data_IF_048383896028
#
_entry.id   IF_048383896028
#
_cell.length_a   1.000
_cell.length_b   1.000
_cell.length_c   1.000
_cell.angle_alpha   90.00
_cell.angle_beta   90.00
_cell.angle_gamma   90.00
#
_symmetry.space_group_name_H-M   'P 1'
#
loop_
_entity.id
_entity.type
_entity.pdbx_description
1 polymer ?
#
# COMPACT_ATOMS: atom_id res chain seq x y z
N UNK A 1 16.70 16.12 -11.03
CA UNK A 1 16.19 14.67 -10.13
C UNK A 1 15.31 15.70 -8.51
N UNK A 2 14.64 14.44 -8.51
CA UNK A 2 13.79 14.59 -7.69
C UNK A 2 14.55 14.09 -6.43
N UNK A 3 13.12 14.52 -5.10
CA UNK A 3 14.03 14.30 -3.94
C UNK A 3 13.66 12.98 -3.70
N UNK A 4 12.78 11.91 -4.30
CA UNK A 4 12.73 10.80 -4.13
C UNK A 4 13.98 10.14 -4.90
N UNK A 5 14.35 10.84 -6.23
CA UNK A 5 15.70 9.99 -6.91
C UNK A 5 16.98 10.28 -5.69
N UNK A 6 17.44 11.18 -4.74
CA UNK A 6 18.20 11.10 -3.75
C UNK A 6 17.94 10.39 -2.73
N UNK A 7 16.86 9.77 -2.61
CA UNK A 7 16.59 8.76 -1.37
C UNK A 7 17.36 7.24 -1.71
N UNK A 8 18.00 6.96 -0.33
CA UNK A 8 18.12 5.02 -0.74
C UNK A 8 17.11 4.67 0.16
N UNK A 9 15.65 4.07 -0.80
CA UNK A 9 14.75 3.89 -0.76
C UNK A 9 14.80 1.86 -0.08
N UNK A 10 15.62 1.75 -0.48
CA UNK A 10 16.14 0.09 -0.35
C UNK A 10 16.56 -0.13 1.51
N UNK A 11 17.59 1.13 1.54
CA UNK A 11 18.05 1.17 3.19
C UNK A 11 16.64 1.64 4.17
N UNK A 12 15.70 2.36 3.44
CA UNK A 12 14.72 2.37 4.35
C UNK A 12 14.10 1.03 4.41
N UNK A 13 13.85 0.47 3.32
CA UNK A 13 12.73 -0.46 3.55
C UNK A 13 13.48 -1.96 4.40
N UNK A 14 14.82 -1.83 4.68
CA UNK A 14 15.61 -2.11 5.84
C UNK A 14 15.43 -2.19 6.98
N UNK A 15 14.86 -0.87 7.01
CA UNK A 15 14.62 -0.72 8.39
C UNK A 15 13.48 -0.60 9.37
N UNK A 16 13.98 -1.32 10.36
CA UNK A 16 12.81 -1.93 11.17
C UNK A 16 12.15 -1.00 12.41
N UNK A 17 13.29 0.21 12.77
CA UNK A 17 12.42 1.00 13.81
C UNK A 17 11.85 0.61 15.02
N UNK A 18 12.62 -0.56 15.58
CA UNK A 18 11.54 -0.96 16.45
C UNK A 18 9.94 -1.41 16.12
N UNK A 19 9.94 -1.79 14.96
CA UNK A 19 8.95 -2.33 14.46
C UNK A 19 8.92 -4.09 13.97
N UNK A 20 8.00 -5.14 14.08
CA UNK A 20 6.68 -4.50 14.43
C UNK A 20 6.12 -4.61 16.09
N UNK A 21 5.48 -3.78 16.25
CA UNK A 21 4.81 -3.69 17.70
C UNK A 21 3.12 -3.23 18.16
N UNK A 22 2.88 -3.34 18.92
CA UNK A 22 1.70 -3.35 19.03
C UNK A 22 1.18 -1.81 20.16
N UNK A 23 0.92 -0.87 20.24
CA UNK A 23 0.78 0.52 20.65
C UNK A 23 -0.97 0.63 20.97
N UNK A 24 -1.02 0.97 22.62
CA UNK A 24 -1.81 1.28 23.08
C UNK A 24 -2.58 2.69 23.16
N UNK A 25 -3.26 2.67 21.88
CA UNK A 25 -3.87 4.30 22.19
C UNK A 25 -5.01 4.66 22.61
N UNK A 26 -4.85 5.72 23.12
CA UNK A 26 -5.92 6.53 24.61
C UNK A 26 -6.97 7.36 23.74
N UNK A 27 -6.80 8.34 22.44
CA UNK A 27 -7.62 8.63 22.11
C UNK A 27 -9.26 8.00 21.94
N UNK A 28 -9.99 8.31 22.35
CA UNK A 28 -11.18 8.28 22.15
C UNK A 28 -11.97 7.93 20.82
N UNK A 29 -11.49 9.22 19.68
CA UNK A 29 -12.15 9.49 18.47
C UNK A 29 -11.46 7.77 17.54
N UNK A 30 -9.83 7.92 17.80
CA UNK A 30 -9.34 6.71 17.06
C UNK A 30 -9.81 5.35 17.63
N UNK A 31 -9.88 5.49 19.01
CA UNK A 31 -10.51 3.50 19.15
C UNK A 31 -12.10 3.48 18.93
N UNK A 32 -12.68 4.75 18.75
CA UNK A 32 -14.36 4.55 17.95
C UNK A 32 -13.85 4.12 16.57
N UNK A 33 -13.24 5.20 15.96
CA UNK A 33 -13.21 5.04 14.47
C UNK A 33 -13.09 3.86 14.02
N UNK A 34 -11.42 3.13 14.76
CA UNK A 34 -10.89 1.61 14.12
C UNK A 34 -10.97 0.66 14.83
N UNK A 35 -12.56 0.41 16.25
CA UNK A 35 -13.40 -0.54 16.67
C UNK A 35 -11.73 -0.89 17.64
N UNK A 36 -11.20 -0.24 18.62
CA UNK A 36 -10.30 -0.87 19.47
C UNK A 36 -9.27 -0.17 19.86
N UNK A 37 -8.33 -0.14 20.94
CA UNK A 37 -7.20 0.25 21.22
C UNK A 37 -5.65 0.41 20.93
N UNK A 38 -5.75 -1.67 20.55
CA UNK A 38 -4.81 -1.71 20.39
C UNK A 38 -3.81 -1.71 19.00
N UNK A 39 -3.45 -0.92 18.25
CA UNK A 39 -2.59 -0.42 16.59
C UNK A 39 -1.38 -1.31 16.76
N UNK A 40 -1.85 -1.69 15.85
CA UNK A 40 -0.47 -3.04 15.21
C UNK A 40 0.67 -1.68 14.26
N UNK A 41 1.65 -1.64 14.27
CA UNK A 41 3.08 -0.70 13.23
C UNK A 41 4.03 -2.18 12.68
N UNK A 42 3.38 -2.40 11.90
CA UNK A 42 4.59 -3.31 10.76
C UNK A 42 5.90 -2.31 10.13
N UNK A 43 6.90 -2.66 10.16
CA UNK A 43 7.69 -2.12 8.98
C UNK A 43 7.67 -2.55 7.57
N UNK A 44 8.25 -1.72 6.96
CA UNK A 44 8.04 -1.24 5.45
C UNK A 44 8.29 -2.52 4.79
N UNK A 45 9.38 -3.97 5.26
CA UNK A 45 9.71 -5.19 4.57
C UNK A 45 8.32 -5.97 4.83
N UNK A 46 7.28 -5.80 5.87
CA UNK A 46 6.47 -6.67 5.51
C UNK A 46 5.26 -5.99 4.56
N UNK A 47 5.17 -5.26 4.82
CA UNK A 47 4.36 -4.37 3.90
C UNK A 47 4.76 -4.68 1.63
N UNK A 48 6.06 -4.97 1.99
CA UNK A 48 6.72 -5.34 0.59
C UNK A 48 6.36 -6.58 0.72
N UNK A 49 6.72 -7.60 1.71
CA UNK A 49 6.67 -8.78 1.16
C UNK A 49 5.03 -9.00 1.33
N UNK A 50 4.22 -8.84 1.47
CA UNK A 50 2.76 -8.66 0.75
C UNK A 50 2.67 -8.18 -0.33
N UNK A 51 2.79 -7.23 -0.37
CA UNK A 51 2.88 -6.20 -1.83
C UNK A 51 2.92 -7.30 -2.93
N UNK A 52 4.44 -8.27 -2.67
CA UNK A 52 4.85 -9.34 -3.71
C UNK A 52 3.92 -10.19 -4.13
N UNK A 53 3.30 -10.60 -3.34
CA UNK A 53 2.61 -12.06 -3.45
C UNK A 53 1.14 -11.54 -3.74
N UNK A 54 1.21 -10.90 -4.37
CA UNK A 54 -0.24 -10.14 -5.37
C UNK A 54 0.37 -10.71 -6.63
N UNK A 55 -0.75 -11.73 -7.59
CA UNK A 55 -0.26 -12.08 -8.57
C UNK A 55 -0.87 -11.33 -9.52
N UNK A 56 -0.26 -11.76 -10.98
CA UNK A 56 0.09 -11.00 -11.67
C UNK A 56 -2.00 -10.66 -12.73
N UNK A 57 -2.44 -9.86 -12.53
CA UNK A 57 -3.94 -9.52 -13.41
C UNK A 57 -4.48 -9.43 -11.44
N UNK A 58 -4.33 -9.16 -10.67
CA UNK A 58 -5.00 -8.96 -9.77
C UNK A 58 -4.72 -8.02 -8.47
N UNK A 59 -5.43 -7.37 -7.74
CA UNK A 59 -4.90 -5.92 -6.90
C UNK A 59 -5.34 -6.11 -5.51
N UNK A 60 -5.32 -5.21 -4.87
CA UNK A 60 -4.80 -5.25 -3.71
C UNK A 60 -5.86 -3.87 -3.07
N UNK A 61 -6.11 -3.41 -2.42
CA UNK A 61 -6.61 -2.32 -1.62
C UNK A 61 -5.95 -2.37 0.06
N UNK A 62 -5.05 -1.15 -0.02
CA UNK A 62 -4.52 -0.81 1.23
C UNK A 62 -5.11 -1.34 2.67
N UNK A 63 -6.19 -0.80 2.79
CA UNK A 63 -7.12 -1.37 3.10
C UNK A 63 -6.82 -2.61 4.08
N UNK A 64 -6.88 -3.62 2.60
CA UNK A 64 -7.08 -4.93 3.44
C UNK A 64 -5.63 -5.62 3.59
N UNK A 65 -4.58 -4.62 3.06
CA UNK A 65 -3.45 -5.08 3.93
C UNK A 65 -3.45 -4.73 5.45
N UNK A 66 -3.84 -3.45 5.71
CA UNK A 66 -3.74 -3.30 6.92
C UNK A 66 -4.73 -4.47 7.81
N UNK A 67 -5.45 -4.86 7.56
CA UNK A 67 -6.35 -5.70 8.09
C UNK A 67 -6.26 -6.65 8.58
N UNK A 68 -4.93 -7.44 7.08
CA UNK A 68 -4.82 -8.78 7.31
C UNK A 68 -3.70 -8.38 8.58
N UNK A 69 -2.99 -7.68 8.66
CA UNK A 69 -2.41 -7.53 9.19
C UNK A 69 -2.23 -7.52 10.72
N UNK A 70 -3.06 -6.58 11.01
CA UNK A 70 -4.25 -6.35 12.38
C UNK A 70 -4.23 -7.47 12.84
N UNK A 71 -5.29 -8.82 11.75
CA UNK A 71 -6.03 -10.04 12.52
C UNK A 71 -5.22 -10.53 12.61
N UNK A 72 -3.98 -10.91 11.84
CA UNK A 72 -2.81 -12.12 12.17
C UNK A 72 -1.86 -11.68 13.48
N UNK A 73 -1.74 -10.47 13.97
CA UNK A 73 -1.09 -9.93 14.59
C UNK A 73 -1.65 -10.02 16.20
N UNK A 74 -2.84 -10.07 16.39
CA UNK A 74 -3.61 -9.89 17.48
C UNK A 74 -4.12 -8.17 17.81
N UNK A 75 -4.45 -7.45 16.69
CA UNK A 75 -4.21 -6.07 17.06
C UNK A 75 -5.46 -6.04 16.47
N UNK A 76 -6.42 -5.05 17.02
CA UNK A 76 -7.53 -4.34 16.44
C UNK A 76 -7.47 -3.52 15.40
N UNK A 77 -6.80 -3.17 14.46
CA UNK A 77 -6.67 -2.28 13.69
C UNK A 77 -4.75 -1.93 13.15
N UNK A 78 -4.40 -1.43 11.48
CA UNK A 78 -3.25 -1.06 11.84
C UNK A 78 -2.83 0.36 11.55
N UNK A 79 -1.92 0.94 12.11
CA UNK A 79 -1.88 2.57 11.57
C UNK A 79 -1.76 2.67 10.24
N UNK A 80 -2.98 3.53 9.90
CA UNK A 80 -3.23 3.83 8.35
C UNK A 80 -2.28 4.81 7.95
N UNK A 81 -1.35 5.39 8.85
CA UNK A 81 -0.59 6.89 8.31
C UNK A 81 0.63 5.75 7.91
N UNK A 82 1.36 4.90 8.76
CA UNK A 82 2.64 4.14 8.53
C UNK A 82 2.44 3.81 6.75
N UNK A 83 1.26 2.61 7.02
CA UNK A 83 0.56 1.96 6.32
C UNK A 83 0.75 2.88 4.41
N UNK A 84 0.53 3.69 4.53
CA UNK A 84 0.42 5.11 3.05
C UNK A 84 1.80 5.19 3.21
N UNK A 85 2.63 4.95 3.92
CA UNK A 85 4.20 5.91 3.94
C UNK A 85 5.07 4.48 3.65
N UNK A 86 4.94 3.68 3.89
CA UNK A 86 5.76 2.12 4.05
C UNK A 86 5.59 1.57 2.46
N UNK A 87 4.30 1.46 1.99
CA UNK A 87 3.96 0.95 0.44
C UNK A 87 4.86 1.85 -0.40
N UNK A 88 4.70 3.24 -0.39
CA UNK A 88 5.67 4.26 -0.90
C UNK A 88 6.57 3.95 -1.08
N UNK A 89 7.46 3.48 -0.13
CA UNK A 89 9.31 3.21 0.33
C UNK A 89 8.96 1.67 0.09
N UNK A 90 8.31 1.06 -0.26
CA UNK A 90 8.40 -0.10 -1.07
C UNK A 90 7.98 -0.16 -2.62
N UNK A 91 7.23 0.40 -3.26
CA UNK A 91 7.11 0.79 -4.72
C UNK A 91 8.91 1.74 -4.84
N UNK A 92 9.23 2.49 -4.25
CA UNK A 92 9.97 3.30 -4.73
C UNK A 92 11.68 2.24 -4.87
N UNK A 93 11.65 1.55 -3.74
CA UNK A 93 12.77 0.62 -3.51
C UNK A 93 12.75 0.02 -4.38
N UNK A 94 11.38 -0.74 -5.08
CA UNK A 94 11.55 -2.07 -6.08
C UNK A 94 11.72 -1.25 -7.13
N UNK A 95 11.30 0.21 -7.06
CA UNK A 95 11.65 1.01 -8.39
C UNK A 95 13.86 1.65 -8.89
N UNK A 96 13.84 1.33 -7.51
CA UNK A 96 15.35 1.68 -7.59
C UNK A 96 16.46 0.57 -7.61
N UNK A 97 16.31 -0.81 -7.61
CA UNK A 97 16.59 -1.84 -7.64
C UNK A 97 16.57 -3.16 -8.80
N UNK A 98 17.31 -3.63 -9.36
CA UNK A 98 17.84 -4.39 -10.66
C UNK A 98 17.27 -6.05 -9.80
N UNK A 99 16.35 -6.40 -10.15
CA UNK A 99 15.92 -7.97 -9.61
C UNK A 99 15.38 -7.88 -8.54
N UNK A 100 14.31 -9.03 -7.89
CA UNK A 100 13.41 -8.78 -6.88
C UNK A 100 12.60 -7.61 -6.83
N UNK A 101 12.27 -7.65 -8.06
CA UNK A 101 10.85 -6.61 -7.86
C UNK A 101 10.02 -6.73 -7.17
N UNK A 102 8.87 -5.66 -6.87
CA UNK A 102 7.86 -5.40 -6.18
C UNK A 102 6.69 -4.99 -7.10
N UNK A 103 5.42 -5.89 -7.08
CA UNK A 103 4.45 -5.19 -8.21
C UNK A 103 3.50 -4.67 -7.54
N UNK A 104 4.16 -3.06 -7.16
CA UNK A 104 3.99 -2.35 -6.16
C UNK A 104 2.55 -1.65 -6.84
N UNK A 105 2.19 -1.49 -8.30
CA UNK A 105 1.60 -0.84 -8.78
C UNK A 105 -0.01 -1.69 -8.87
N UNK A 106 -0.11 -2.76 -8.54
CA UNK A 106 -1.17 -3.85 -7.58
C UNK A 106 -2.11 -3.77 -6.47
N UNK A 107 -1.29 -2.36 -5.67
CA UNK A 107 -1.40 -2.14 -4.50
C UNK A 107 -2.32 -0.52 -4.59
N UNK A 108 -3.42 -0.67 -4.56
CA UNK A 108 -3.94 0.70 -4.82
C UNK A 108 -4.65 1.09 -3.13
N UNK A 109 -5.24 2.14 -3.43
CA UNK A 109 -6.12 3.26 -2.51
C UNK A 109 -7.19 2.81 -2.17
N UNK A 110 -7.81 3.19 -1.43
CA UNK A 110 -9.48 2.75 -1.16
C UNK A 110 -10.27 3.45 -2.12
N UNK A 111 -11.34 2.30 -2.42
CA UNK A 111 -11.90 2.35 -3.74
C UNK A 111 -11.23 1.51 -5.09
N UNK A 112 -10.54 1.23 -5.26
CA UNK A 112 -9.18 0.84 -5.72
C UNK A 112 -8.91 2.36 -7.11
N UNK A 113 -8.26 3.22 -6.23
CA UNK A 113 -7.98 4.50 -6.55
C UNK A 113 -6.13 4.08 -7.27
N UNK A 114 -5.86 4.59 -8.12
CA UNK A 114 -4.05 4.89 -8.14
C UNK A 114 -3.91 5.54 -7.51
N UNK A 115 -2.66 5.58 -7.06
CA UNK A 115 -1.81 5.90 -6.12
C UNK A 115 -0.70 7.00 -7.29
N UNK A 116 -0.64 8.40 -6.72
CA UNK A 116 0.25 9.42 -7.52
C UNK A 116 1.68 9.24 -6.78
N UNK A 117 2.08 8.83 -5.63
CA UNK A 117 2.96 8.93 -5.19
C UNK A 117 3.52 7.45 -5.33
N UNK A 118 3.43 6.50 -6.58
CA UNK A 118 4.45 5.60 -6.57
C UNK A 118 5.40 6.48 -7.51
N UNK A 119 6.29 5.33 -7.95
CA UNK A 119 7.48 6.20 -9.61
C UNK A 119 6.63 6.06 -10.98
N UNK A 120 6.65 7.31 -11.32
CA UNK A 120 6.15 7.47 -12.74
C UNK A 120 4.51 8.01 -12.32
N UNK A 121 3.84 8.51 -11.35
CA UNK A 121 3.07 8.52 -10.53
C UNK A 121 1.89 7.66 -11.10
N UNK A 122 0.49 8.02 -11.36
CA UNK A 122 -0.74 7.45 -11.94
C UNK A 122 -0.96 7.63 -13.44
N UNK A 123 0.06 7.98 -14.19
CA UNK A 123 -0.20 7.11 -15.58
C UNK A 123 1.17 6.06 -15.72
N UNK A 124 1.97 6.29 -15.34
CA UNK A 124 2.89 4.85 -14.76
C UNK A 124 2.27 3.83 -14.61
N UNK A 125 1.65 4.08 -13.53
CA UNK A 125 0.58 2.96 -12.87
C UNK A 125 -0.31 2.36 -13.86
N UNK A 126 -1.00 3.24 -14.13
CA UNK A 126 -1.91 3.00 -14.99
C UNK A 126 -1.79 1.74 -16.51
N UNK A 127 -0.58 2.37 -17.01
CA UNK A 127 0.11 1.45 -18.09
C UNK A 127 0.27 0.27 -18.18
N UNK A 128 1.25 -0.07 -16.26
CA UNK A 128 0.93 -1.53 -15.91
C UNK A 128 -0.06 -2.31 -15.59
N UNK A 129 -0.77 -1.61 -14.97
CA UNK A 129 -2.27 -2.19 -14.91
C UNK A 129 -3.44 -2.28 -16.05
N UNK A 130 -3.27 -1.57 -17.22
CA UNK A 130 -3.91 -1.98 -17.99
C UNK A 130 -2.62 -3.24 -19.02
N UNK A 131 -1.63 -3.29 -18.69
CA UNK A 131 -1.09 -4.43 -19.61
C UNK A 131 -1.59 -5.30 -18.91
N UNK A 132 -2.08 -5.43 -17.48
CA UNK A 132 -2.31 -6.54 -16.80
C UNK A 132 -4.02 -7.15 -16.92
N UNK A 133 -4.79 -6.27 -18.06
CA UNK A 133 -6.45 -6.70 -18.33
C UNK A 133 -7.06 -5.58 -17.33
N UNK A 134 -6.76 -4.89 -16.75
CA UNK A 134 -7.45 -3.65 -16.02
C UNK A 134 -7.60 -2.23 -16.72
N UNK A 135 -9.08 -2.09 -16.79
CA UNK A 135 -10.06 -1.02 -17.25
C UNK A 135 -9.91 0.11 -16.47
N UNK A 136 -9.21 1.34 -16.46
CA UNK A 136 -8.90 2.77 -16.12
C UNK A 136 -9.83 3.68 -15.92
N UNK A 137 -10.82 4.16 -14.63
CA UNK A 137 -11.29 4.83 -15.20
C UNK A 137 -11.08 5.94 -14.36
N UNK A 138 -11.69 7.51 -14.88
CA UNK A 138 -11.29 9.07 -14.46
C UNK A 138 -12.81 9.33 -13.82
N UNK A 139 -12.70 9.89 -12.69
CA UNK A 139 -13.45 10.71 -12.02
C UNK A 139 -13.02 12.13 -11.27
N UNK A 140 -14.17 12.71 -11.19
CA UNK A 140 -14.00 14.25 -10.78
C UNK A 140 -13.58 15.36 -11.57
N UNK A 141 -13.67 16.83 -11.12
CA UNK A 141 -13.83 17.55 -11.96
C UNK A 141 -12.25 18.44 -12.31
N UNK A 142 -12.49 18.93 -10.82
CA UNK A 142 -10.82 19.53 -10.54
C UNK A 142 -9.90 18.54 -9.81
N UNK A 143 -10.21 18.09 -9.21
CA UNK A 143 -9.12 17.00 -8.39
C UNK A 143 -9.29 15.64 -9.27
N UNK A 144 -8.65 15.43 -10.21
CA UNK A 144 -8.91 13.90 -11.11
C UNK A 144 -8.66 12.76 -10.52
N UNK A 145 -9.13 12.07 -10.38
CA UNK A 145 -8.60 10.74 -9.74
C UNK A 145 -9.32 9.23 -11.08
N UNK A 146 -7.73 8.43 -10.87
CA UNK A 146 -8.22 7.30 -11.58
C UNK A 146 -8.32 5.80 -11.00
N UNK A 147 -9.43 4.90 -11.16
CA UNK A 147 -9.17 3.81 -10.44
C UNK A 147 -9.42 2.94 -11.23
N UNK A 148 -9.44 1.39 -10.85
CA UNK A 148 -9.25 0.24 -11.74
C UNK A 148 -10.57 0.00 -11.79
N UNK A 149 -11.24 -0.13 -12.57
CA UNK A 149 -12.69 -0.45 -12.96
C UNK A 149 -13.37 -1.97 -12.27
N UNK A 150 -14.44 -1.73 -11.64
CA UNK A 150 -14.49 -3.06 -10.73
C UNK A 150 -14.05 -3.86 -10.17
N UNK A 151 -12.64 -3.50 -9.17
CA UNK A 151 -11.70 -3.70 -8.79
C UNK A 151 -12.01 -4.75 -7.73
N UNK A 152 -13.16 -4.96 -7.29
CA UNK A 152 -13.72 -5.93 -6.51
C UNK A 152 -13.67 -7.26 -6.87
N UNK A 153 -13.70 -7.38 -8.19
CA UNK A 153 -13.68 -8.63 -8.87
C UNK A 153 -12.35 -9.19 -9.29
N UNK A 154 -11.55 -8.23 -9.04
CA UNK A 154 -10.08 -8.19 -8.71
C UNK A 154 -9.08 -8.50 -8.04
N UNK A 155 -9.64 -8.36 -6.90
CA UNK A 155 -9.02 -8.46 -5.41
C UNK A 155 -7.81 -9.90 -5.27
N UNK A 156 -7.15 -9.90 -5.15
CA UNK A 156 -6.41 -10.90 -4.40
C UNK A 156 -6.98 -10.88 -2.81
N UNK A 157 -7.00 -12.07 -2.65
CA UNK A 157 -7.18 -12.42 -0.83
C UNK A 157 -6.15 -13.08 0.20
N UNK A 158 -5.83 -12.36 1.01
CA UNK A 158 -4.26 -12.64 1.84
C UNK A 158 -5.49 -13.62 2.88
N UNK A 159 -4.97 -14.64 3.35
CA UNK A 159 -5.27 -15.82 4.08
C UNK A 159 -4.63 -15.86 5.95
#
# INVERSE_FOLDING_TARGET
>A
MSNEDRKDFNAMLARDNGMPKIQVVTDAATIAKYGGERMYLAPPRMYDEIMKSVPFGRIIPLGAIREYLARTNGADFTDPITAGIFVSIAAWASFQRSGSETPYWRTLKAGGELNPKYPGGTQAQRLKLEAEGHTIIQRGRKNIRYYVKDYEKAMHTLI
#
